data_IF_807198481373
#
_entry.id   IF_807198481373
#
_cell.length_a   1.000
_cell.length_b   1.000
_cell.length_c   1.000
_cell.angle_alpha   90.00
_cell.angle_beta   90.00
_cell.angle_gamma   90.00
#
_symmetry.space_group_name_H-M   'P 1'
#
loop_
_entity.id
_entity.type
_entity.pdbx_description
1 polymer ?
#
# COMPACT_ATOMS: atom_id res chain seq x y z
N UNK A 1 32.96 -30.48 -0.74
CA UNK A 1 32.44 -30.12 -2.53
C UNK A 1 34.10 -29.17 -2.68
N UNK A 2 34.69 -28.99 -3.52
CA UNK A 2 35.45 -28.24 -3.37
C UNK A 2 34.93 -26.69 -3.84
N UNK A 3 35.74 -25.08 -2.73
CA UNK A 3 35.43 -23.97 -3.18
C UNK A 3 35.45 -23.50 -4.50
N UNK A 4 35.99 -24.24 -5.02
CA UNK A 4 35.70 -23.30 -6.63
C UNK A 4 34.69 -23.84 -7.81
N UNK A 5 34.04 -25.12 -7.30
CA UNK A 5 32.69 -25.72 -7.91
C UNK A 5 32.03 -24.85 -7.15
N UNK A 6 31.50 -24.44 -6.12
CA UNK A 6 30.56 -23.54 -5.63
C UNK A 6 30.43 -22.13 -6.24
N UNK A 7 31.82 -21.55 -6.49
CA UNK A 7 31.44 -20.43 -6.91
C UNK A 7 31.14 -20.20 -8.37
N UNK A 8 31.52 -21.41 -8.92
CA UNK A 8 30.83 -21.13 -10.76
C UNK A 8 29.09 -21.65 -10.53
N UNK A 9 28.96 -22.97 -9.81
CA UNK A 9 27.65 -22.81 -9.73
C UNK A 9 26.80 -21.39 -9.55
N UNK A 10 27.58 -20.43 -8.80
CA UNK A 10 26.60 -18.95 -7.54
C UNK A 10 26.64 -17.93 -8.79
N UNK A 11 27.68 -17.83 -10.04
CA UNK A 11 27.96 -17.35 -11.00
C UNK A 11 26.89 -17.19 -12.04
N UNK A 12 26.75 -18.96 -12.11
CA UNK A 12 25.40 -19.11 -13.01
C UNK A 12 23.94 -19.17 -12.49
N UNK A 13 24.26 -18.75 -11.38
CA UNK A 13 22.60 -18.73 -10.89
C UNK A 13 22.47 -16.99 -10.71
N UNK A 14 23.68 -16.15 -10.20
CA UNK A 14 23.43 -15.05 -10.18
C UNK A 14 22.99 -14.56 -11.95
N UNK A 15 23.75 -15.28 -12.49
CA UNK A 15 23.45 -14.58 -14.20
C UNK A 15 22.19 -14.99 -14.36
N UNK A 16 21.48 -15.77 -14.10
CA UNK A 16 20.30 -16.71 -14.70
C UNK A 16 19.18 -15.77 -13.88
N UNK A 17 19.21 -15.29 -12.66
CA UNK A 17 17.85 -14.03 -11.83
C UNK A 17 18.62 -12.73 -11.86
N UNK A 18 19.87 -12.43 -12.32
CA UNK A 18 20.73 -11.24 -12.37
C UNK A 18 19.43 -9.97 -12.47
N UNK A 19 18.12 -10.11 -13.81
CA UNK A 19 17.72 -9.33 -13.89
C UNK A 19 16.20 -9.21 -12.64
N UNK A 20 15.80 -10.22 -12.27
CA UNK A 20 15.09 -9.98 -10.61
C UNK A 20 15.66 -9.46 -9.60
N UNK A 21 17.05 -9.88 -9.03
CA UNK A 21 18.26 -9.36 -8.04
C UNK A 21 18.01 -7.80 -8.54
N UNK A 22 18.39 -7.46 -10.00
CA UNK A 22 17.98 -6.08 -9.79
C UNK A 22 16.95 -5.13 -9.49
N UNK A 23 15.45 -5.68 -9.86
CA UNK A 23 14.57 -4.96 -10.01
C UNK A 23 14.46 -5.03 -8.01
N UNK A 24 14.69 -6.33 -7.19
CA UNK A 24 14.19 -6.36 -5.86
C UNK A 24 14.49 -5.52 -4.71
N UNK A 25 15.71 -4.37 -4.89
CA UNK A 25 15.43 -3.40 -4.12
C UNK A 25 14.90 -2.42 -4.07
N UNK A 26 14.40 -2.16 -5.42
CA UNK A 26 13.01 -1.32 -5.68
C UNK A 26 12.08 -1.81 -5.56
N UNK A 27 11.76 -2.59 -5.87
CA UNK A 27 10.48 -3.53 -5.13
C UNK A 27 10.18 -3.67 -3.77
N UNK A 28 11.03 -3.97 -3.37
CA UNK A 28 11.18 -4.26 -1.44
C UNK A 28 10.82 -2.98 -1.14
N UNK A 29 11.16 -1.79 -1.29
CA UNK A 29 11.37 -0.75 -1.43
C UNK A 29 9.45 -0.34 -1.30
N UNK A 30 9.09 -0.35 -2.77
CA UNK A 30 7.47 -0.14 -2.87
C UNK A 30 7.14 -0.66 -2.04
N UNK A 31 6.91 -2.05 -1.84
CA UNK A 31 6.71 -2.98 -0.54
C UNK A 31 6.32 -2.54 0.64
N UNK A 32 7.51 -1.91 0.76
CA UNK A 32 7.54 -1.43 2.62
C UNK A 32 6.76 -0.23 2.78
N UNK A 33 7.17 0.77 1.75
CA UNK A 33 6.20 1.88 1.56
C UNK A 33 4.90 1.91 1.00
N UNK A 34 4.23 1.07 1.04
CA UNK A 34 3.15 0.64 0.84
C UNK A 34 2.41 -0.04 1.68
N UNK A 35 2.81 -1.34 1.88
CA UNK A 35 2.67 -2.35 3.16
C UNK A 35 2.49 -1.69 4.46
N UNK A 36 3.01 -0.66 4.75
CA UNK A 36 3.89 -0.46 6.05
C UNK A 36 2.81 0.89 6.46
N UNK A 37 2.26 1.82 5.16
CA UNK A 37 1.54 3.37 5.52
C UNK A 37 -0.09 2.25 5.52
N UNK A 38 -0.60 1.32 4.67
CA UNK A 38 -1.62 1.07 3.96
C UNK A 38 -1.94 0.09 5.79
N UNK A 39 -1.41 -0.86 6.14
CA UNK A 39 -1.31 -1.54 7.51
C UNK A 39 -1.89 -0.48 8.57
N UNK A 40 -1.15 0.86 8.81
CA UNK A 40 -1.31 1.69 9.62
C UNK A 40 -2.87 2.21 9.52
N UNK A 41 -2.87 2.60 8.55
CA UNK A 41 -4.76 3.32 8.23
C UNK A 41 -5.61 1.94 8.58
N UNK A 42 -5.35 1.11 7.85
CA UNK A 42 -6.12 -0.03 8.22
C UNK A 42 -6.29 -0.36 9.99
N UNK A 43 -5.17 -0.57 10.21
CA UNK A 43 -5.57 -0.19 11.53
C UNK A 43 -5.89 1.04 12.39
N UNK A 44 -5.62 2.29 12.44
CA UNK A 44 -6.42 3.27 12.98
C UNK A 44 -7.87 3.28 12.46
N UNK A 45 -8.39 2.84 11.34
CA UNK A 45 -10.29 2.99 10.95
C UNK A 45 -10.81 2.16 12.27
N UNK A 46 -10.25 0.76 12.52
CA UNK A 46 -10.93 -0.12 13.47
C UNK A 46 -10.68 0.35 14.94
N UNK A 47 -9.97 1.76 15.30
CA UNK A 47 -9.92 2.00 16.60
C UNK A 47 -9.86 3.32 16.51
N UNK A 48 -10.79 3.72 18.41
CA UNK A 48 -11.33 5.03 18.64
C UNK A 48 -10.27 6.27 19.12
N UNK A 49 -9.18 5.45 19.11
CA UNK A 49 -7.94 6.46 19.22
C UNK A 49 -6.45 5.76 19.38
N UNK A 50 -5.54 6.11 18.54
CA UNK A 50 -4.61 5.84 18.46
C UNK A 50 -3.35 6.21 19.33
N UNK A 51 -2.61 5.95 19.93
CA UNK A 51 -1.93 6.64 21.17
C UNK A 51 -0.36 5.86 20.60
N UNK A 52 0.93 6.53 21.23
CA UNK A 52 2.06 5.77 21.41
C UNK A 52 2.35 4.31 22.03
N UNK A 53 1.00 4.16 22.98
CA UNK A 53 1.10 3.08 24.07
C UNK A 53 0.35 1.87 23.03
N UNK A 54 -0.20 2.72 21.63
CA UNK A 54 -1.50 1.50 20.85
C UNK A 54 -2.28 1.81 20.60
N UNK A 55 -3.17 0.47 19.44
CA UNK A 55 -4.85 1.21 19.56
C UNK A 55 -5.52 0.59 20.43
N UNK A 56 -6.36 1.45 20.95
CA UNK A 56 -7.34 1.30 22.19
C UNK A 56 -8.73 0.79 21.65
N UNK A 57 -9.42 -0.22 22.24
CA UNK A 57 -10.80 -0.72 22.12
C UNK A 57 -11.17 -0.50 19.94
N UNK A 58 -11.05 -1.84 19.82
CA UNK A 58 -11.74 -2.36 18.58
C UNK A 58 -13.32 -2.28 18.28
N UNK A 59 -13.48 -1.35 17.47
CA UNK A 59 -14.85 -0.15 17.00
C UNK A 59 -15.05 -0.38 15.47
N UNK A 60 -16.22 -0.01 14.89
CA UNK A 60 -16.48 -0.02 14.20
C UNK A 60 -17.68 1.34 14.20
N UNK A 61 -17.23 1.89 15.28
CA UNK A 61 -17.63 3.92 14.90
C UNK A 61 -17.03 4.84 13.99
N UNK A 62 -15.72 4.46 13.50
CA UNK A 62 -15.46 5.52 12.79
C UNK A 62 -16.00 5.36 11.14
N UNK A 63 -16.01 3.68 10.85
CA UNK A 63 -17.01 3.30 9.46
C UNK A 63 -18.63 3.98 9.78
N UNK A 64 -19.48 3.77 10.74
CA UNK A 64 -20.65 4.01 10.88
C UNK A 64 -20.18 6.08 11.11
N UNK A 65 -19.84 6.45 11.35
CA UNK A 65 -19.73 7.90 11.05
C UNK A 65 -19.48 7.81 10.38
N UNK A 66 -18.93 8.07 9.28
CA UNK A 66 -18.72 8.17 7.96
C UNK A 66 -19.44 7.76 6.94
N UNK A 67 -20.15 6.30 7.39
CA UNK A 67 -21.86 6.62 6.57
C UNK A 67 -22.33 7.31 6.68
N UNK A 68 -23.03 7.83 8.21
CA UNK A 68 -23.90 8.22 8.81
C UNK A 68 -23.82 10.07 8.49
N UNK A 69 -22.71 10.55 8.07
CA UNK A 69 -22.65 11.82 8.26
C UNK A 69 -23.19 12.26 6.80
N UNK A 70 -23.49 13.54 7.08
CA UNK A 70 -24.41 14.25 6.21
C UNK A 70 -23.25 14.60 4.96
N UNK A 71 -22.19 15.06 4.96
CA UNK A 71 -21.22 15.51 4.14
C UNK A 71 -20.63 14.44 3.37
N UNK A 72 -20.37 13.62 3.52
CA UNK A 72 -19.46 12.17 3.23
C UNK A 72 -20.54 11.92 1.76
N UNK A 73 -21.50 11.68 1.58
CA UNK A 73 -22.00 11.61 0.12
C UNK A 73 -22.13 12.97 -0.88
N UNK A 74 -22.22 14.37 0.04
CA UNK A 74 -22.04 15.41 -0.99
C UNK A 74 -20.31 15.52 -1.42
N UNK A 75 -19.23 14.98 -0.61
CA UNK A 75 -18.18 15.41 -1.49
C UNK A 75 -17.99 13.83 -2.24
N UNK A 76 -18.30 12.62 -2.01
CA UNK A 76 -18.00 11.60 -2.90
C UNK A 76 -18.22 11.86 -3.94
N UNK A 77 -19.69 12.62 -4.01
CA UNK A 77 -20.70 12.86 -5.66
C UNK A 77 -19.51 13.89 -6.13
N UNK A 78 -19.45 14.77 -5.67
CA UNK A 78 -18.66 16.13 -6.06
C UNK A 78 -17.41 15.43 -6.49
N UNK A 79 -16.56 14.79 -5.96
CA UNK A 79 -15.07 14.18 -6.00
C UNK A 79 -15.52 13.49 -7.47
N UNK A 80 -16.34 12.71 -7.37
CA UNK A 80 -16.45 11.55 -8.68
C UNK A 80 -17.14 12.35 -9.58
N UNK A 81 -18.20 13.18 -9.77
CA UNK A 81 -18.64 14.15 -10.42
C UNK A 81 -17.27 15.15 -11.22
N UNK A 82 -16.14 15.59 -10.55
CA UNK A 82 -14.70 16.03 -10.83
C UNK A 82 -14.06 14.94 -11.49
N UNK A 83 -14.22 14.35 -11.46
CA UNK A 83 -12.80 13.35 -11.35
C UNK A 83 -13.48 12.32 -12.85
N UNK A 84 -14.80 12.55 -13.36
CA UNK A 84 -16.05 12.32 -14.62
C UNK A 84 -15.23 13.42 -15.80
N UNK A 85 -15.52 14.55 -15.29
CA UNK A 85 -15.43 15.93 -16.17
C UNK A 85 -13.97 15.67 -16.56
N UNK A 86 -12.96 15.48 -15.46
CA UNK A 86 -11.64 15.48 -15.85
C UNK A 86 -11.47 14.53 -16.91
N UNK A 87 -12.02 13.24 -16.87
CA UNK A 87 -11.43 12.00 -17.85
C UNK A 87 -12.24 12.72 -18.62
N UNK A 88 -13.19 12.59 -18.83
CA UNK A 88 -14.48 13.14 -20.50
C UNK A 88 -13.35 14.73 -21.00
N UNK A 89 -13.33 15.42 -20.53
CA UNK A 89 -12.41 16.47 -20.98
C UNK A 89 -10.90 15.94 -21.41
N UNK A 90 -10.15 15.40 -20.83
CA UNK A 90 -9.07 14.98 -21.27
C UNK A 90 -9.16 13.68 -22.34
N UNK A 91 -9.96 13.06 -22.39
CA UNK A 91 -10.48 12.12 -23.58
C UNK A 91 -10.86 12.60 -24.96
N UNK A 92 -11.59 13.96 -25.05
CA UNK A 92 -12.04 14.66 -25.61
C UNK A 92 -10.86 15.49 -26.86
#
# INVERSE_FOLDING_TARGET
MSAPQLKLGLIDRVARYSRYLLLLPGFVLILLFLLIPLSMIITISFFERFTIAGPENFTLKNYIAFFTSPQTPVILLNTFGMSLLACLITFL
#
